data_IF_468582483179
#
_entry.id   IF_468582483179
#
_cell.length_a   1.000
_cell.length_b   1.000
_cell.length_c   1.000
_cell.angle_alpha   90.00
_cell.angle_beta   90.00
_cell.angle_gamma   90.00
#
_symmetry.space_group_name_H-M   'P 1'
#
loop_
_entity.id
_entity.type
_entity.pdbx_description
1 polymer ?
#
# COMPACT_ATOMS: atom_id res chain seq x y z
N UNK A 1 -1.60 -6.24 21.74
CA UNK A 1 -2.47 -5.42 21.87
C UNK A 1 -2.05 -4.43 21.09
N UNK A 2 -2.52 -3.81 19.58
CA UNK A 2 -3.67 -4.35 18.66
C UNK A 2 -3.79 -4.29 17.36
N UNK A 3 -2.49 -5.16 16.67
CA UNK A 3 -2.14 -4.85 15.30
C UNK A 3 -3.93 -5.71 14.26
N UNK A 4 -4.91 -6.34 15.11
CA UNK A 4 -5.83 -6.76 14.21
C UNK A 4 -6.97 -5.01 14.01
N UNK A 5 -6.71 -4.40 14.85
CA UNK A 5 -7.61 -3.03 15.33
C UNK A 5 -7.21 -1.81 13.95
N UNK A 6 -5.91 -2.01 13.52
CA UNK A 6 -4.89 -1.21 12.67
C UNK A 6 -5.67 -1.47 11.16
N UNK A 7 -5.42 -3.26 11.41
CA UNK A 7 -6.13 -3.86 10.29
C UNK A 7 -7.51 -3.69 9.66
N UNK A 8 -8.37 -3.90 10.58
CA UNK A 8 -9.57 -3.57 10.54
C UNK A 8 -9.93 -2.26 10.19
N UNK A 9 -9.21 -1.28 10.74
CA UNK A 9 -9.89 0.33 10.58
C UNK A 9 -9.17 0.62 8.55
N UNK A 10 -8.06 -0.22 8.30
CA UNK A 10 -7.71 -0.06 6.91
C UNK A 10 -8.65 -0.75 6.04
N UNK A 11 -9.54 -1.78 6.64
CA UNK A 11 -10.26 -2.69 5.64
C UNK A 11 -11.91 -1.46 5.54
N UNK A 12 -12.15 -0.91 6.67
CA UNK A 12 -12.86 -0.12 6.41
C UNK A 12 -12.62 1.56 5.56
N UNK A 13 -11.77 1.66 5.86
CA UNK A 13 -10.94 3.05 4.47
C UNK A 13 -11.36 2.38 3.23
N UNK A 14 -10.51 1.04 2.96
CA UNK A 14 -11.27 0.53 1.92
C UNK A 14 -12.59 0.34 1.01
N UNK A 15 -13.39 0.27 2.04
CA UNK A 15 -14.99 0.31 2.05
C UNK A 15 -15.74 1.62 1.97
N UNK A 16 -15.02 2.54 2.65
CA UNK A 16 -16.09 3.54 3.01
C UNK A 16 -15.04 4.92 2.85
N UNK A 17 -14.31 4.96 2.77
CA UNK A 17 -13.48 6.26 1.90
C UNK A 17 -14.31 6.62 0.43
N UNK A 18 -14.48 7.94 0.88
CA UNK A 18 -15.19 8.92 -0.43
C UNK A 18 -14.61 10.00 -0.55
N UNK A 19 -14.14 10.34 -1.63
CA UNK A 19 -13.53 11.20 -2.37
C UNK A 19 -14.34 12.59 -2.04
N UNK A 20 -13.59 14.07 -2.72
CA UNK A 20 -13.99 15.68 -2.58
C UNK A 20 -15.73 15.08 -3.21
N UNK A 21 -16.19 14.29 -3.96
CA UNK A 21 -16.98 13.77 -5.50
C UNK A 21 -17.90 12.97 -4.76
N UNK A 22 -17.97 12.50 -3.41
CA UNK A 22 -18.66 11.42 -2.47
C UNK A 22 -18.71 10.12 -3.16
N UNK A 23 -17.43 9.56 -4.52
CA UNK A 23 -17.00 8.90 -4.81
C UNK A 23 -16.72 7.58 -4.11
N UNK A 24 -16.99 6.42 -3.93
CA UNK A 24 -15.74 5.32 -3.44
C UNK A 24 -14.77 4.96 -3.84
N UNK A 25 -13.49 5.76 -4.41
CA UNK A 25 -12.61 5.70 -5.59
C UNK A 25 -11.82 3.88 -4.79
N UNK A 26 -11.84 3.76 -3.79
CA UNK A 26 -11.39 2.88 -3.57
C UNK A 26 -11.96 1.65 -3.55
N UNK A 27 -13.08 0.93 -3.55
CA UNK A 27 -14.00 0.15 -3.47
C UNK A 27 -14.29 0.30 -4.90
N UNK A 28 -14.60 0.93 -6.07
CA UNK A 28 -14.75 0.82 -7.24
C UNK A 28 -13.40 0.24 -7.41
N UNK A 29 -12.33 0.45 -7.76
CA UNK A 29 -10.90 0.20 -7.62
C UNK A 29 -10.64 -1.16 -7.67
N UNK A 30 -11.04 -1.66 -6.29
CA UNK A 30 -11.26 -3.02 -6.14
C UNK A 30 -11.88 -4.02 -6.94
N UNK A 31 -13.46 -3.76 -7.18
CA UNK A 31 -14.07 -4.06 -7.90
C UNK A 31 -13.08 -4.01 -9.12
N UNK A 32 -12.69 -3.76 -9.65
CA UNK A 32 -12.18 -3.45 -11.48
C UNK A 32 -11.08 -4.54 -11.03
N UNK A 33 -10.36 -4.76 -10.02
CA UNK A 33 -8.91 -5.58 -10.18
C UNK A 33 -9.07 -6.95 -10.38
N UNK A 34 -10.08 -7.76 -9.98
CA UNK A 34 -9.92 -8.97 -10.93
C UNK A 34 -10.61 -8.63 -12.65
N UNK A 35 -10.78 -8.10 -13.20
CA UNK A 35 -11.13 -7.87 -14.56
C UNK A 35 -9.92 -7.11 -15.08
N UNK A 36 -8.85 -6.78 -14.79
CA UNK A 36 -7.90 -6.13 -14.95
C UNK A 36 -6.55 -6.83 -14.49
N UNK A 37 -6.86 -7.88 -14.06
CA UNK A 37 -5.79 -8.82 -13.45
C UNK A 37 -4.82 -7.94 -12.35
N UNK A 38 -4.79 -6.77 -11.71
CA UNK A 38 -4.79 -6.19 -11.09
C UNK A 38 -4.02 -6.63 -9.77
N UNK A 39 -2.46 -7.10 -9.85
CA UNK A 39 -2.35 -7.58 -8.49
C UNK A 39 -1.43 -6.40 -7.39
N UNK A 40 -1.89 -5.32 -7.77
CA UNK A 40 -1.43 -4.22 -6.30
C UNK A 40 -2.71 -2.97 -6.37
N UNK A 41 -2.71 -2.61 -5.46
CA UNK A 41 -4.12 -0.87 -4.84
C UNK A 41 -3.11 0.01 -5.17
N UNK A 42 -3.65 1.02 -5.55
CA UNK A 42 -2.53 2.32 -5.21
C UNK A 42 -3.55 3.30 -4.84
N UNK A 43 -3.08 3.66 -3.30
CA UNK A 43 -3.64 4.73 -2.55
C UNK A 43 -2.68 5.50 -2.52
N UNK A 44 -3.52 6.69 -2.54
CA UNK A 44 -3.06 8.31 -2.14
C UNK A 44 -3.02 7.74 0.18
N UNK A 45 -1.91 8.46 -0.04
CA UNK A 45 -1.74 8.98 1.29
C UNK A 45 -1.89 9.67 2.37
N UNK A 46 -2.52 10.89 1.60
CA UNK A 46 -3.36 11.65 1.77
C UNK A 46 -4.59 11.88 2.58
N UNK A 47 -5.53 10.73 1.93
CA UNK A 47 -6.88 10.51 1.63
C UNK A 47 -6.69 9.56 3.23
N UNK A 48 -5.66 8.69 3.29
CA UNK A 48 -5.55 7.98 4.05
C UNK A 48 -5.43 8.64 5.56
N UNK A 49 -5.05 9.51 5.37
CA UNK A 49 -4.74 10.51 7.04
C UNK A 49 -5.69 11.32 6.91
N UNK A 50 -6.23 11.66 6.24
CA UNK A 50 -8.03 12.59 6.18
C UNK A 50 -8.55 11.61 6.76
N UNK A 51 -8.55 10.24 6.28
CA UNK A 51 -9.81 9.47 6.90
C UNK A 51 -9.14 9.07 8.14
N UNK A 52 -8.06 8.34 8.50
CA UNK A 52 -7.07 8.23 10.12
C UNK A 52 -6.20 8.58 10.45
N UNK A 53 -5.61 9.75 11.21
CA UNK A 53 -4.32 10.13 11.46
C UNK A 53 -3.57 8.73 12.15
N UNK A 54 -3.68 7.94 12.66
CA UNK A 54 -3.39 7.20 13.50
C UNK A 54 -2.26 6.11 11.92
N UNK A 55 -2.31 6.42 10.58
CA UNK A 55 -1.89 5.80 9.69
C UNK A 55 -0.59 6.43 9.15
N UNK A 56 -0.48 7.82 9.79
CA UNK A 56 1.03 8.52 9.70
C UNK A 56 1.61 7.97 10.45
N UNK A 57 1.29 7.62 11.87
CA UNK A 57 2.07 7.68 12.79
C UNK A 57 2.58 5.69 12.90
N UNK A 58 1.68 5.37 12.56
CA UNK A 58 2.37 3.33 11.87
C UNK A 58 3.36 3.41 10.74
N UNK A 59 3.23 4.30 10.01
CA UNK A 59 3.68 4.05 8.75
C UNK A 59 5.23 5.02 9.22
N UNK A 60 4.94 5.82 10.18
CA UNK A 60 6.29 6.32 10.72
C UNK A 60 7.13 5.71 11.59
N UNK A 61 6.74 4.71 12.21
CA UNK A 61 7.43 3.91 13.18
C UNK A 61 7.91 2.68 12.69
N UNK A 62 7.25 1.60 11.76
CA UNK A 62 8.00 0.48 11.25
C UNK A 62 7.23 0.96 10.04
N UNK A 63 7.62 1.40 8.83
CA UNK A 63 7.23 1.26 7.71
C UNK A 63 7.03 -0.04 6.90
N UNK A 64 7.89 -1.24 7.49
CA UNK A 64 7.67 -2.28 6.96
C UNK A 64 6.48 -3.59 7.83
N UNK A 65 6.12 -2.74 8.70
CA UNK A 65 4.66 -3.67 9.08
C UNK A 65 3.68 -2.54 8.89
N UNK A 66 4.02 -1.41 8.47
CA UNK A 66 2.59 -0.77 7.72
C UNK A 66 2.24 -1.24 6.40
N UNK A 67 3.24 -1.42 5.90
CA UNK A 67 3.25 -1.97 3.91
C UNK A 67 2.45 -3.57 4.38
N UNK A 68 3.05 -4.35 5.26
CA UNK A 68 2.63 -5.62 5.48
C UNK A 68 0.82 -5.74 6.12
N UNK A 69 0.85 -4.50 7.15
CA UNK A 69 -0.68 -4.50 7.31
C UNK A 69 -1.59 -4.07 5.94
N UNK A 70 -1.17 -3.02 5.23
CA UNK A 70 -1.97 -2.63 4.54
C UNK A 70 -2.11 -3.71 3.39
N UNK A 71 -1.09 -4.40 2.72
CA UNK A 71 -1.44 -5.41 2.34
C UNK A 71 -2.17 -7.06 2.20
N UNK A 72 -2.43 -7.26 3.67
CA UNK A 72 -3.41 -8.49 4.79
C UNK A 72 -4.55 -7.31 4.66
N UNK A 73 -4.59 -6.31 4.49
CA UNK A 73 -6.46 -5.59 4.68
C UNK A 73 -6.63 -5.63 3.24
N UNK A 74 -5.73 -5.67 2.26
CA UNK A 74 -6.43 -5.89 0.87
C UNK A 74 -6.30 -6.93 0.44
N UNK A 75 -5.70 -8.21 0.96
CA UNK A 75 -6.11 -9.47 0.81
C UNK A 75 -7.62 -10.12 1.54
N UNK A 76 -7.40 -9.57 2.82
CA UNK A 76 -8.64 -9.73 3.22
C UNK A 76 -10.02 -9.18 2.48
N UNK A 77 -10.59 -7.74 2.11
CA UNK A 77 -11.16 -7.78 1.74
C UNK A 77 -11.45 -8.22 0.35
N UNK A 78 -10.87 -8.36 -0.75
CA UNK A 78 -10.66 -9.27 -1.60
C UNK A 78 -11.25 -10.32 -1.70
N UNK A 79 -10.65 -11.52 -0.75
CA UNK A 79 -11.34 -12.62 -0.03
C UNK A 79 -12.67 -12.73 0.08
N UNK A 80 -12.94 -11.34 0.76
CA UNK A 80 -14.90 -11.52 1.06
C UNK A 80 -15.57 -10.92 -0.30
N UNK A 81 -15.32 -10.02 -1.01
CA UNK A 81 -14.90 -9.44 -2.82
C UNK A 81 -15.11 -10.20 -3.60
N UNK A 82 -14.25 -10.67 -4.09
CA UNK A 82 -13.90 -11.95 -5.58
C UNK A 82 -12.95 -13.13 -4.80
N UNK A 83 -13.44 -13.91 -4.07
CA UNK A 83 -12.97 -15.08 -3.71
C UNK A 83 -12.05 -15.67 -4.54
N UNK A 84 -12.38 -16.12 -5.75
CA UNK A 84 -12.26 -16.69 -6.94
C UNK A 84 -10.80 -16.32 -7.30
N UNK A 85 -11.07 -14.85 -7.73
CA UNK A 85 -9.28 -14.16 -7.73
C UNK A 85 -8.40 -14.55 -6.95
N UNK A 86 -8.95 -14.32 -6.13
CA UNK A 86 -8.16 -14.34 -5.20
C UNK A 86 -7.12 -15.78 -4.50
N UNK A 87 -8.46 -16.81 -4.81
CA UNK A 87 -7.95 -18.27 -4.79
C UNK A 87 -6.77 -18.58 -6.17
N UNK A 88 -7.20 -18.05 -7.19
CA UNK A 88 -6.53 -17.92 -8.35
C UNK A 88 -5.07 -17.17 -8.33
N UNK A 89 -4.69 -16.75 -7.27
CA UNK A 89 -3.14 -15.61 -7.15
C UNK A 89 -2.40 -16.63 -6.47
N UNK A 90 -1.03 -15.89 -6.69
CA UNK A 90 -0.59 -16.24 -5.31
C UNK A 90 -0.07 -14.97 -4.73
N UNK A 91 -0.87 -14.40 -3.77
CA UNK A 91 -1.38 -13.60 -2.26
C UNK A 91 0.27 -12.94 -2.11
N UNK A 92 1.13 -13.44 -2.34
CA UNK A 92 2.53 -12.66 -1.97
C UNK A 92 2.73 -11.68 -2.72
N UNK A 93 2.57 -12.00 -3.83
CA UNK A 93 2.54 -10.53 -4.99
C UNK A 93 1.76 -9.45 -5.20
N UNK A 94 0.45 -9.33 -4.28
CA UNK A 94 -0.17 -8.59 -3.60
C UNK A 94 0.12 -7.93 -2.66
N UNK A 95 -0.10 -6.52 -3.36
CA UNK A 95 0.44 -5.21 -2.51
C UNK A 95 0.28 -3.87 -2.61
N UNK A 96 -0.38 -3.50 -1.37
CA UNK A 96 -1.22 -1.97 -1.30
C UNK A 96 0.67 -0.51 -1.98
N UNK A 97 0.43 -0.02 -2.93
CA UNK A 97 0.91 1.32 -3.12
C UNK A 97 0.88 2.37 -2.99
N UNK A 98 1.94 3.19 -2.00
CA UNK A 98 1.13 4.40 -1.40
C UNK A 98 1.77 5.43 -2.51
N UNK A 99 1.16 6.43 -2.98
CA UNK A 99 1.18 7.87 -3.28
C UNK A 99 1.48 8.94 -2.50
N UNK A 100 2.12 10.05 -2.67
CA UNK A 100 2.35 11.61 -1.81
C UNK A 100 2.37 10.98 -0.30
N UNK A 101 3.51 10.48 -0.29
CA UNK A 101 3.37 10.14 0.90
C UNK A 101 4.67 11.71 1.59
N UNK A 102 4.06 12.32 2.96
CA UNK A 102 3.90 13.78 3.21
C UNK A 102 5.66 13.78 3.24
N UNK A 103 6.43 13.05 3.54
CA UNK A 103 8.19 13.21 4.02
C UNK A 103 8.63 13.16 2.53
N UNK A 104 8.96 14.18 1.52
CA UNK A 104 9.57 14.91 0.67
C UNK A 104 10.48 15.01 0.85
N UNK A 105 12.00 14.43 0.25
CA UNK A 105 13.42 14.81 0.89
C UNK A 105 14.12 14.72 -0.61
N UNK A 106 14.65 15.56 -0.51
CA UNK A 106 15.69 16.24 -2.05
C UNK A 106 16.80 14.94 -2.00
N UNK A 107 17.33 14.21 -2.91
CA UNK A 107 18.53 13.24 -2.57
C UNK A 107 19.16 13.77 -2.08
N UNK A 108 20.12 15.14 -2.30
CA UNK A 108 21.40 15.86 -1.63
C UNK A 108 20.76 15.72 -0.57
N UNK A 109 19.56 15.53 0.64
CA UNK A 109 19.59 15.77 1.61
C UNK A 109 19.15 14.96 2.51
N UNK A 110 19.77 13.60 2.02
CA UNK A 110 19.54 12.26 2.70
C UNK A 110 20.94 12.01 3.80
N UNK A 111 20.62 11.76 4.66
CA UNK A 111 21.57 11.18 6.14
C UNK A 111 21.09 10.44 6.58
N UNK A 112 22.26 9.83 7.14
CA UNK A 112 21.79 8.86 8.25
C UNK A 112 20.51 8.50 8.98
N UNK A 113 19.98 9.88 9.61
CA UNK A 113 18.37 10.15 10.40
C UNK A 113 16.97 9.18 9.53
N UNK A 114 17.65 8.96 8.25
CA UNK A 114 16.53 8.61 7.53
C UNK A 114 16.56 6.55 7.25
N UNK A 115 17.67 6.47 8.03
CA UNK A 115 17.54 4.88 7.93
C UNK A 115 16.74 4.00 8.15
N UNK A 116 16.02 3.54 7.57
CA UNK A 116 14.67 2.13 8.00
C UNK A 116 12.86 3.71 7.73
N UNK A 117 13.33 4.45 7.28
CA UNK A 117 11.82 5.52 7.56
C UNK A 117 11.94 5.08 5.59
N UNK A 118 9.81 5.34 6.02
CA UNK A 118 9.35 6.05 4.87
C UNK A 118 10.26 7.39 4.25
N UNK A 119 10.16 7.10 3.41
CA UNK A 119 10.44 8.62 2.18
C UNK A 119 10.09 8.51 0.96
N UNK A 120 9.79 10.06 0.84
CA UNK A 120 9.05 10.28 -0.67
C UNK A 120 10.17 11.07 -1.81
N UNK A 121 10.92 10.42 -2.67
CA UNK A 121 11.99 11.39 -3.16
C UNK A 121 11.68 11.29 -4.89
N UNK A 122 12.12 12.66 -5.05
CA UNK A 122 12.23 12.46 -6.68
C UNK A 122 13.41 12.46 -7.61
N UNK A 123 13.38 12.16 -8.26
CA UNK A 123 14.67 11.97 -9.30
C UNK A 123 14.29 12.15 -10.63
N UNK A 124 15.45 12.24 -11.66
CA UNK A 124 15.45 11.85 -13.25
C UNK A 124 16.31 10.10 -13.08
N UNK A 125 15.88 9.32 -13.78
CA UNK A 125 16.49 7.78 -13.73
C UNK A 125 17.08 7.78 -15.04
N UNK A 126 18.27 7.66 -14.34
CA UNK A 126 19.92 7.44 -15.92
C UNK A 126 20.08 6.29 -16.72
N UNK A 127 20.07 5.57 -15.81
CA UNK A 127 20.52 4.17 -16.22
C UNK A 127 19.64 2.90 -15.58
N UNK A 128 18.85 1.71 -16.12
CA UNK A 128 18.66 0.80 -15.62
C UNK A 128 19.38 -0.13 -15.99
N UNK A 129 19.72 -1.42 -15.17
CA UNK A 129 19.80 -2.53 -15.69
C UNK A 129 19.26 -3.37 -16.25
N UNK A 130 19.34 -4.82 -16.91
CA UNK A 130 18.35 -5.85 -17.76
C UNK A 130 18.26 -6.10 -16.35
N UNK A 131 17.00 -6.50 -16.43
CA UNK A 131 16.17 -7.28 -16.06
C UNK A 131 16.45 -9.00 -15.30
N UNK A 132 16.69 -9.37 -14.38
CA UNK A 132 17.38 -10.52 -14.01
C UNK A 132 16.59 -11.21 -12.62
N UNK A 133 16.41 -12.59 -12.46
CA UNK A 133 15.53 -13.34 -11.55
C UNK A 133 16.00 -12.98 -10.53
N UNK A 134 15.90 -13.10 -9.22
CA UNK A 134 15.81 -13.18 -7.92
C UNK A 134 15.57 -14.00 -7.23
N UNK A 135 15.93 -15.21 -6.50
CA UNK A 135 16.12 -16.10 -5.65
C UNK A 135 15.40 -15.71 -4.66
N UNK A 136 14.05 -15.63 -4.23
CA UNK A 136 13.18 -15.18 -3.05
C UNK A 136 13.11 -16.18 -1.96
N UNK A 137 13.00 -17.64 -2.16
CA UNK A 137 12.69 -18.47 -1.52
C UNK A 137 13.78 -20.51 -1.74
N UNK A 138 14.28 -20.64 -1.01
CA UNK A 138 15.20 -21.34 -1.39
C UNK A 138 14.24 -22.60 -1.05
N UNK A 139 14.13 -24.14 -2.28
CA UNK A 139 13.48 -25.39 -1.76
C UNK A 139 14.58 -25.85 -0.16
#
# INVERSE_FOLDING_TARGET
MSGYDEQERFEEFLRTYKDEQGTLTYWSRIQQMSINDEISLTVNFQDLTSFDNVFMALAAEDPQKFLEMAGNALISVLRVEDPDYINSLDISFMKTRFVNYPDHIALRALRARHIGKLLHISGIMMRASVVKPLLVQAM
#
